data_IF_643868755548
#
_entry.id   IF_643868755548
#
_cell.length_a   1.000
_cell.length_b   1.000
_cell.length_c   1.000
_cell.angle_alpha   90.00
_cell.angle_beta   90.00
_cell.angle_gamma   90.00
#
_symmetry.space_group_name_H-M   'P 1'
#
loop_
_entity.id
_entity.type
_entity.pdbx_description
1 polymer ?
#
# COMPACT_ATOMS: atom_id res chain seq x y z
N UNK A 1 0.07 -10.24 -25.33
CA UNK A 1 -0.76 -9.20 -25.55
C UNK A 1 -1.96 -9.52 -25.43
N UNK A 2 -2.72 -8.30 -24.64
CA UNK A 2 -4.62 -8.31 -24.29
C UNK A 2 -5.10 -8.00 -25.91
N UNK A 3 -5.70 -8.30 -26.16
CA UNK A 3 -6.30 -8.44 -27.47
C UNK A 3 -8.20 -7.18 -26.98
N UNK A 4 -7.86 -6.23 -27.53
CA UNK A 4 -9.29 -4.95 -27.76
C UNK A 4 -10.36 -5.83 -26.35
N UNK A 5 -11.02 -5.11 -26.13
CA UNK A 5 -12.01 -5.77 -24.77
C UNK A 5 -11.90 -6.32 -24.20
N UNK A 6 -10.37 -7.32 -23.89
CA UNK A 6 -10.36 -8.54 -23.38
C UNK A 6 -9.59 -7.47 -22.01
N UNK A 7 -10.02 -7.95 -20.52
CA UNK A 7 -9.10 -7.59 -19.43
C UNK A 7 -8.12 -8.89 -19.22
N UNK A 8 -7.00 -8.52 -18.62
CA UNK A 8 -6.04 -9.72 -18.44
C UNK A 8 -5.67 -9.35 -16.72
N UNK A 9 -5.45 -10.02 -16.01
CA UNK A 9 -5.13 -10.02 -14.33
C UNK A 9 -3.68 -10.31 -14.21
N UNK A 10 -2.85 -9.81 -13.60
CA UNK A 10 -1.62 -9.81 -13.71
C UNK A 10 -0.93 -9.79 -11.85
N UNK A 11 -0.74 -11.08 -11.35
CA UNK A 11 -0.58 -11.25 -9.98
C UNK A 11 0.81 -11.36 -9.78
N UNK A 12 1.45 -10.72 -9.10
CA UNK A 12 3.28 -10.95 -8.63
C UNK A 12 3.39 -11.20 -6.96
N UNK A 13 3.99 -11.43 -6.76
CA UNK A 13 4.93 -11.76 -5.54
C UNK A 13 6.03 -11.09 -5.14
N UNK A 14 6.28 -10.74 -4.75
CA UNK A 14 7.80 -9.90 -4.47
C UNK A 14 8.19 -9.83 -3.32
N UNK A 15 9.64 -9.82 -3.25
CA UNK A 15 10.20 -9.80 -1.77
C UNK A 15 10.80 -8.05 -1.56
N UNK A 16 10.21 -7.27 -0.68
CA UNK A 16 10.79 -6.03 -0.45
C UNK A 16 12.27 -5.66 -0.67
N UNK A 17 12.87 -4.89 -1.70
CA UNK A 17 14.08 -4.63 -1.50
C UNK A 17 14.84 -3.70 -0.66
N UNK A 18 13.63 -3.55 0.54
CA UNK A 18 14.45 -2.97 1.79
C UNK A 18 14.22 -3.65 2.62
N UNK A 19 15.89 -4.01 3.44
CA UNK A 19 15.39 -4.80 4.53
C UNK A 19 15.35 -3.71 5.79
N UNK A 20 14.39 -4.57 6.43
CA UNK A 20 14.28 -3.37 7.56
C UNK A 20 14.62 -3.09 8.34
N UNK A 21 15.99 -2.06 9.01
CA UNK A 21 17.26 -1.92 9.38
C UNK A 21 17.17 -2.60 10.59
N UNK A 22 17.35 -3.03 11.28
CA UNK A 22 17.33 -3.74 12.81
C UNK A 22 18.08 -2.95 13.38
N UNK A 23 18.41 -1.20 13.49
CA UNK A 23 19.28 -0.61 14.40
C UNK A 23 18.23 0.89 14.65
N UNK A 24 16.77 0.93 13.73
CA UNK A 24 16.03 1.72 14.12
C UNK A 24 14.93 1.78 14.85
N UNK A 25 14.60 2.04 16.08
CA UNK A 25 13.23 1.84 16.36
C UNK A 25 12.25 2.41 16.03
N UNK A 26 12.16 2.89 14.55
CA UNK A 26 11.44 3.53 13.97
C UNK A 26 11.39 2.75 12.06
N UNK A 27 10.64 2.76 11.82
CA UNK A 27 10.16 1.83 10.31
C UNK A 27 9.20 2.50 9.31
N UNK A 28 9.83 3.32 8.47
CA UNK A 28 8.83 3.91 7.10
C UNK A 28 8.64 2.82 6.10
N UNK A 29 7.24 3.06 5.50
CA UNK A 29 6.96 2.46 4.77
C UNK A 29 6.28 3.37 3.80
N UNK A 30 6.29 3.73 2.24
CA UNK A 30 5.71 4.07 1.41
C UNK A 30 5.31 3.66 0.66
N UNK A 31 4.26 3.42 -0.26
CA UNK A 31 3.73 2.93 -1.63
C UNK A 31 2.55 4.23 -2.39
N UNK A 32 3.91 4.67 -4.12
CA UNK A 32 2.94 5.08 -4.78
C UNK A 32 1.98 4.41 -5.68
N UNK A 33 0.96 4.42 -5.50
CA UNK A 33 0.09 3.73 -6.89
C UNK A 33 -0.14 4.87 -7.84
N UNK A 34 0.30 4.83 -9.14
CA UNK A 34 -0.28 5.62 -9.95
C UNK A 34 -1.14 5.23 -10.85
N UNK A 35 -2.30 5.87 -11.19
CA UNK A 35 -3.31 6.30 -11.74
C UNK A 35 -2.51 5.96 -13.68
N UNK A 36 -3.20 4.78 -13.96
CA UNK A 36 -2.75 4.57 -15.62
C UNK A 36 -3.76 5.72 -16.46
N UNK A 37 -3.51 6.41 -17.76
CA UNK A 37 -3.87 7.22 -18.32
C UNK A 37 -4.73 6.27 -19.06
N UNK A 38 -6.11 7.10 -19.81
CA UNK A 38 -7.00 6.83 -20.60
C UNK A 38 -7.99 5.18 -20.03
N UNK A 39 -7.74 4.83 -18.65
CA UNK A 39 -8.65 3.83 -17.46
C UNK A 39 -9.13 5.45 -16.82
N UNK A 40 -10.61 4.34 -17.10
CA UNK A 40 -11.74 4.98 -15.86
C UNK A 40 -10.97 4.46 -14.64
N UNK A 41 -11.48 5.19 -13.94
CA UNK A 41 -10.67 5.06 -11.83
C UNK A 41 -11.66 3.93 -11.50
N UNK A 42 -10.87 2.90 -11.04
CA UNK A 42 -11.18 1.99 -10.48
C UNK A 42 -10.69 1.40 -8.89
N UNK A 43 -11.29 0.64 -8.57
CA UNK A 43 -10.90 0.71 -6.92
C UNK A 43 -10.26 -0.01 -7.22
N UNK A 44 -8.95 0.77 -6.01
CA UNK A 44 -7.63 0.46 -5.66
C UNK A 44 -8.24 -0.09 -3.83
N UNK A 45 -7.51 -1.27 -3.63
CA UNK A 45 -7.51 -2.01 -2.27
C UNK A 45 -6.17 -2.36 -1.85
N UNK A 46 -5.92 -1.63 -0.77
CA UNK A 46 -4.48 -1.81 -0.09
C UNK A 46 -4.49 -2.79 1.30
N UNK A 47 -3.91 -3.95 1.75
CA UNK A 47 -4.00 -4.39 2.91
C UNK A 47 -2.27 -4.94 3.25
N UNK A 48 -1.93 -4.63 4.47
CA UNK A 48 -0.85 -4.43 5.13
C UNK A 48 -0.93 -5.09 6.49
N UNK A 49 -0.37 -6.25 6.98
CA UNK A 49 0.03 -6.61 7.84
C UNK A 49 1.18 -6.24 8.62
N UNK A 50 1.40 -5.82 9.69
CA UNK A 50 2.46 -5.46 10.96
C UNK A 50 2.46 -6.96 11.24
N UNK A 51 4.11 -6.42 12.18
CA UNK A 51 4.43 -7.51 12.81
C UNK A 51 3.80 -7.21 14.19
N UNK A 52 3.23 -8.51 15.69
CA UNK A 52 2.41 -8.25 16.85
C UNK A 52 3.43 -7.24 17.56
N UNK A 53 4.91 -7.27 17.43
CA UNK A 53 5.57 -6.37 18.54
C UNK A 53 5.62 -4.68 17.72
N UNK A 54 5.25 -4.00 16.76
CA UNK A 54 5.08 -3.02 16.19
C UNK A 54 3.96 -1.80 16.29
N UNK A 55 3.90 -0.88 16.61
CA UNK A 55 3.08 0.19 16.54
C UNK A 55 2.85 1.17 15.67
N UNK A 56 1.48 1.29 15.19
CA UNK A 56 1.95 2.67 13.99
C UNK A 56 1.33 3.93 14.92
N UNK A 57 3.01 4.29 14.62
CA UNK A 57 2.79 6.18 15.15
C UNK A 57 2.32 7.12 13.69
N UNK A 58 2.51 7.31 12.75
CA UNK A 58 2.23 7.81 11.54
C UNK A 58 1.61 6.98 10.85
N UNK A 59 0.26 8.00 10.31
CA UNK A 59 0.11 7.34 8.69
C UNK A 59 -0.83 8.37 7.83
N UNK A 60 -0.45 8.31 6.62
CA UNK A 60 -0.72 9.08 5.80
C UNK A 60 -1.13 8.46 4.40
N UNK A 61 -2.42 8.39 3.83
CA UNK A 61 -3.60 9.62 4.39
C UNK A 61 -3.98 9.10 5.65
N UNK A 62 -4.94 9.87 6.53
CA UNK A 62 -5.22 9.70 7.72
C UNK A 62 -6.35 8.72 7.46
N UNK A 63 -6.85 8.19 6.65
CA UNK A 63 -8.40 7.63 6.07
C UNK A 63 -8.09 5.87 6.30
N UNK A 64 -6.62 6.06 6.35
CA UNK A 64 -6.42 4.38 6.42
C UNK A 64 -6.82 4.15 7.59
N UNK A 65 -7.58 2.66 7.72
CA UNK A 65 -7.95 2.21 8.95
C UNK A 65 -7.03 1.36 9.46
N UNK A 66 -6.90 1.20 11.07
CA UNK A 66 -6.07 0.68 11.81
C UNK A 66 -7.04 -0.02 12.33
N UNK A 67 -7.47 -1.65 12.07
CA UNK A 67 -7.68 -2.60 13.14
C UNK A 67 -6.85 -3.54 13.28
N UNK A 68 -6.51 -3.43 14.97
CA UNK A 68 -5.29 -4.01 15.40
C UNK A 68 -3.70 -3.96 15.10
N UNK A 69 -3.73 -4.95 13.91
CA UNK A 69 -2.42 -5.01 13.21
C UNK A 69 -2.05 -5.08 11.92
N UNK A 70 -3.36 -4.53 11.06
CA UNK A 70 -4.08 -4.20 9.92
C UNK A 70 -3.78 -2.83 9.57
N UNK A 71 -3.32 -2.47 8.84
CA UNK A 71 -3.86 -1.07 8.22
C UNK A 71 -4.82 -1.60 6.60
N UNK A 72 -5.76 -1.02 6.62
CA UNK A 72 -6.42 -1.33 5.67
C UNK A 72 -6.76 -0.02 4.94
N UNK A 73 -6.61 0.02 3.06
CA UNK A 73 -7.11 1.37 2.95
C UNK A 73 -8.01 0.89 1.34
N UNK A 74 -8.86 1.73 0.66
CA UNK A 74 -10.01 1.34 -0.07
C UNK A 74 -10.09 2.67 -1.06
N UNK A 75 -10.04 3.36 -1.77
CA UNK A 75 -10.32 4.07 -3.08
C UNK A 75 -10.51 4.07 -4.14
N UNK A 76 -10.79 4.82 -4.87
CA UNK A 76 -11.16 4.98 -6.53
C UNK A 76 -9.66 5.53 -7.30
N UNK A 77 -8.97 4.78 -7.59
CA UNK A 77 -7.78 5.58 -8.13
C UNK A 77 -7.91 6.45 -8.96
N UNK A 78 -8.63 7.52 -8.74
CA UNK A 78 -8.83 9.12 -9.54
C UNK A 78 -7.79 9.62 -10.12
N UNK A 79 -6.70 9.67 -9.27
CA UNK A 79 -5.44 10.21 -9.34
C UNK A 79 -4.43 9.88 -8.99
N UNK A 80 -2.90 9.79 -8.96
CA UNK A 80 -1.75 9.29 -8.27
C UNK A 80 -1.87 9.55 -7.13
N UNK A 81 -2.08 8.71 -6.56
CA UNK A 81 -1.88 8.62 -4.54
C UNK A 81 -0.82 7.81 -3.87
N UNK A 82 -0.11 8.93 -3.06
CA UNK A 82 0.64 8.28 -1.96
C UNK A 82 0.28 7.86 -0.79
N UNK A 83 0.93 6.82 -1.00
CA UNK A 83 0.89 5.88 1.24
C UNK A 83 1.60 5.89 1.62
N UNK A 84 1.24 6.04 3.36
CA UNK A 84 2.77 6.00 4.18
C UNK A 84 2.48 5.72 5.22
N UNK A 85 3.26 5.15 6.42
CA UNK A 85 3.37 4.70 7.38
C UNK A 85 4.51 4.69 8.03
N UNK A 86 4.46 4.95 9.37
CA UNK A 86 5.82 4.91 10.24
C UNK A 86 5.28 4.03 12.01
N UNK A 87 5.52 2.61 12.00
CA UNK A 87 6.07 2.49 12.87
C UNK A 87 7.17 2.32 13.53
N UNK A 88 6.86 2.24 15.07
CA UNK A 88 7.38 2.13 15.95
C UNK A 88 7.47 0.35 16.49
N UNK A 89 8.55 0.25 17.15
CA UNK A 89 8.91 -1.07 18.15
C UNK A 89 8.57 -0.53 19.70
#
# INVERSE_FOLDING_TARGET
>A
MTKPGQTTTVSFTYRLPLKLLNNSDYLSYSLLAQKQAGRVADGFFSHISIPVDWQVVWRDPAEIDLNGNQLNYSTDLKEDRYFGFVMKR
#
